data_IF_052770072026
#
_entry.id   IF_052770072026
#
_cell.length_a   1.000
_cell.length_b   1.000
_cell.length_c   1.000
_cell.angle_alpha   90.00
_cell.angle_beta   90.00
_cell.angle_gamma   90.00
#
_symmetry.space_group_name_H-M   'P 1'
#
loop_
_entity.id
_entity.type
_entity.pdbx_description
1 polymer ?
#
# COMPACT_ATOMS: atom_id res chain seq x y z
N UNK A 1 -5.64 -53.06 -22.77
CA UNK A 1 -4.97 -52.10 -21.68
C UNK A 1 -3.98 -51.23 -22.60
N UNK A 2 -4.26 -49.68 -22.74
CA UNK A 2 -3.54 -48.76 -23.34
C UNK A 2 -3.91 -47.47 -22.17
N UNK A 3 -3.07 -47.28 -21.84
CA UNK A 3 -3.02 -46.26 -20.54
C UNK A 3 -2.45 -44.92 -21.20
N UNK A 4 -3.10 -44.05 -21.13
CA UNK A 4 -2.87 -42.41 -21.31
C UNK A 4 -2.00 -42.02 -20.44
N UNK A 5 -1.12 -41.27 -20.54
CA UNK A 5 -0.30 -40.42 -19.43
C UNK A 5 -0.12 -39.30 -20.06
N UNK A 6 -1.45 -38.44 -19.09
CA UNK A 6 -1.50 -37.16 -19.37
C UNK A 6 -0.35 -36.35 -18.72
N UNK A 7 0.69 -35.88 -19.12
CA UNK A 7 1.81 -35.11 -18.63
C UNK A 7 1.40 -33.47 -18.51
N UNK A 8 0.64 -33.27 -17.47
CA UNK A 8 0.24 -31.90 -17.08
C UNK A 8 1.60 -31.39 -16.30
N UNK A 9 2.21 -30.74 -17.19
CA UNK A 9 3.80 -29.73 -16.81
C UNK A 9 2.99 -28.81 -16.40
N UNK A 10 2.54 -28.48 -15.00
CA UNK A 10 2.71 -27.26 -14.48
C UNK A 10 4.20 -27.29 -13.93
N UNK A 11 4.60 -26.58 -14.18
CA UNK A 11 5.71 -25.73 -12.95
C UNK A 11 6.08 -23.85 -13.52
N UNK A 12 5.24 -23.43 -12.49
CA UNK A 12 5.31 -21.90 -12.18
C UNK A 12 6.81 -21.72 -11.82
N UNK A 13 7.61 -21.15 -12.15
CA UNK A 13 8.70 -21.02 -12.36
C UNK A 13 8.78 -19.77 -10.77
N UNK A 14 9.39 -20.64 -9.85
CA UNK A 14 9.73 -20.17 -8.74
C UNK A 14 11.42 -18.76 -9.26
N UNK A 15 11.11 -17.51 -8.87
CA UNK A 15 12.49 -16.92 -9.76
C UNK A 15 13.24 -16.96 -8.39
N UNK A 16 14.71 -17.82 -9.01
CA UNK A 16 15.03 -18.51 -8.38
C UNK A 16 16.46 -16.87 -7.85
N UNK A 17 17.16 -16.88 -6.61
CA UNK A 17 18.07 -15.53 -6.40
C UNK A 17 19.25 -16.09 -6.82
N UNK A 18 20.05 -14.75 -7.34
CA UNK A 18 21.31 -15.47 -7.50
C UNK A 18 22.15 -15.25 -6.08
N UNK A 19 23.54 -15.74 -6.13
CA UNK A 19 24.27 -15.23 -4.89
C UNK A 19 25.02 -13.88 -4.83
N UNK A 20 25.08 -13.33 -6.17
CA UNK A 20 25.42 -11.64 -6.19
C UNK A 20 24.12 -11.07 -5.36
N UNK A 21 22.84 -11.09 -5.86
CA UNK A 21 21.78 -10.59 -5.00
C UNK A 21 22.32 -10.91 -3.75
N UNK A 22 21.78 -12.25 -3.19
CA UNK A 22 22.10 -12.30 -1.76
C UNK A 22 23.30 -11.39 -0.93
N UNK A 23 24.25 -11.32 -1.95
CA UNK A 23 25.85 -10.96 -1.33
C UNK A 23 25.10 -9.37 -1.00
N UNK A 24 24.44 -8.57 -1.74
CA UNK A 24 23.97 -7.08 -2.08
C UNK A 24 22.72 -7.23 -0.41
N UNK A 25 22.14 -8.46 -0.48
CA UNK A 25 21.31 -8.45 1.06
C UNK A 25 22.39 -8.27 2.34
N UNK A 26 23.08 -9.44 2.15
CA UNK A 26 24.13 -9.41 2.95
C UNK A 26 24.87 -8.13 3.57
N UNK A 27 25.92 -7.95 2.56
CA UNK A 27 26.27 -6.25 2.76
C UNK A 27 25.64 -5.40 3.38
N UNK A 28 24.54 -5.09 3.17
CA UNK A 28 23.38 -4.22 3.11
C UNK A 28 22.98 -4.31 5.21
N UNK A 29 22.96 -5.33 5.28
CA UNK A 29 22.49 -6.00 6.39
C UNK A 29 24.00 -5.61 7.70
N UNK A 30 25.43 -5.58 6.97
CA UNK A 30 26.68 -5.55 7.97
C UNK A 30 26.15 -4.50 8.07
N UNK A 31 26.18 -2.84 7.14
CA UNK A 31 25.91 -1.98 7.28
C UNK A 31 25.32 -1.62 8.52
N UNK A 32 23.94 -2.04 8.18
CA UNK A 32 22.74 -2.23 9.15
C UNK A 32 23.39 -2.31 10.60
N UNK A 33 23.74 -3.69 11.06
CA UNK A 33 24.22 -3.99 12.07
C UNK A 33 24.83 -3.32 12.77
N UNK A 34 26.05 -2.96 11.91
CA UNK A 34 27.28 -1.81 12.60
C UNK A 34 26.48 -0.41 13.47
N UNK A 35 25.38 0.00 12.67
CA UNK A 35 24.76 1.07 13.15
C UNK A 35 23.62 0.80 13.98
N UNK A 36 23.18 -0.24 14.36
CA UNK A 36 22.67 -0.79 15.34
C UNK A 36 20.96 -0.93 14.96
N UNK A 37 21.03 -0.98 13.75
CA UNK A 37 19.89 -1.14 13.10
C UNK A 37 19.48 -2.47 12.83
N UNK A 38 17.89 -2.97 12.95
CA UNK A 38 17.52 -4.59 12.24
C UNK A 38 17.82 -4.94 10.94
N UNK A 39 18.48 -6.29 10.47
CA UNK A 39 18.24 -6.78 9.21
C UNK A 39 17.34 -6.52 8.65
N UNK A 40 17.41 -6.43 7.50
CA UNK A 40 16.48 -6.69 6.41
C UNK A 40 16.48 -7.95 5.85
N UNK A 41 14.71 -8.62 5.95
CA UNK A 41 14.71 -9.56 5.02
C UNK A 41 14.44 -10.12 3.82
N UNK A 42 14.91 -10.85 3.27
CA UNK A 42 14.50 -10.62 1.93
C UNK A 42 13.01 -11.14 1.90
N UNK A 43 12.51 -10.41 0.68
CA UNK A 43 10.68 -10.43 0.16
C UNK A 43 11.22 -10.67 -1.22
N UNK A 44 10.13 -11.76 -1.90
CA UNK A 44 9.64 -12.15 -3.24
C UNK A 44 9.26 -11.51 -4.04
N UNK A 45 8.11 -10.09 -3.40
CA UNK A 45 7.19 -9.52 -4.54
C UNK A 45 8.72 -8.15 -4.33
N UNK A 46 9.18 -7.81 -3.37
CA UNK A 46 9.93 -6.80 -4.08
C UNK A 46 10.99 -6.64 -5.09
N UNK A 47 11.27 -8.23 -4.70
CA UNK A 47 12.69 -8.53 -5.66
C UNK A 47 11.75 -8.98 -7.03
N UNK A 48 10.66 -9.32 -7.34
CA UNK A 48 9.84 -9.51 -8.85
C UNK A 48 9.45 -8.28 -8.98
N UNK A 49 9.18 -7.24 -8.33
CA UNK A 49 9.13 -5.47 -8.90
C UNK A 49 10.82 -5.22 -8.83
N UNK A 50 12.14 -5.62 -8.28
CA UNK A 50 12.90 -4.77 -8.76
C UNK A 50 13.30 -5.65 -10.09
N UNK A 51 13.15 -6.77 -9.90
CA UNK A 51 13.56 -7.88 -11.83
C UNK A 51 13.17 -6.96 -12.74
N UNK A 52 11.81 -6.87 -12.76
CA UNK A 52 11.03 -6.39 -13.63
C UNK A 52 11.49 -4.91 -14.00
N UNK A 53 11.93 -4.37 -13.08
CA UNK A 53 12.54 -2.93 -13.25
C UNK A 53 13.77 -2.70 -13.98
N UNK A 54 14.83 -3.79 -13.54
CA UNK A 54 15.83 -3.97 -14.33
C UNK A 54 16.13 -4.27 -15.55
N UNK A 55 14.97 -5.15 -15.92
CA UNK A 55 15.06 -5.95 -17.14
C UNK A 55 14.27 -4.60 -18.13
N UNK A 56 13.56 -3.84 -17.33
CA UNK A 56 12.83 -2.80 -17.93
C UNK A 56 13.76 -1.73 -18.68
N UNK A 57 14.68 -1.48 -17.50
CA UNK A 57 15.45 -0.57 -18.11
C UNK A 57 16.99 -0.72 -19.15
N UNK A 58 16.94 -2.30 -18.83
CA UNK A 58 17.62 -2.70 -20.30
C UNK A 58 17.13 -3.20 -21.48
N UNK A 59 15.96 -3.78 -21.60
CA UNK A 59 15.26 -3.60 -22.99
C UNK A 59 15.20 -2.30 -23.36
N UNK A 60 14.61 -1.00 -22.43
CA UNK A 60 14.21 0.35 -23.32
C UNK A 60 15.30 1.01 -22.86
N UNK A 61 16.29 0.57 -22.94
CA UNK A 61 17.56 1.88 -23.08
C UNK A 61 17.43 2.86 -21.96
N UNK A 62 17.53 2.75 -21.07
CA UNK A 62 17.16 3.94 -19.90
C UNK A 62 17.61 3.13 -18.63
N UNK A 63 17.68 4.35 -17.71
CA UNK A 63 18.49 4.34 -16.47
C UNK A 63 17.25 5.65 -15.17
N UNK A 64 16.12 5.11 -14.45
CA UNK A 64 15.47 6.18 -13.73
C UNK A 64 14.93 5.68 -13.01
N UNK A 65 14.18 6.33 -11.94
CA UNK A 65 12.98 5.56 -10.93
C UNK A 65 12.16 5.56 -11.55
N UNK A 66 11.35 6.32 -12.28
CA UNK A 66 10.32 6.15 -12.75
C UNK A 66 10.76 5.62 -14.54
N UNK A 67 10.11 4.45 -14.85
CA UNK A 67 9.84 3.92 -16.19
C UNK A 67 9.03 5.13 -16.95
N UNK A 68 9.84 5.06 -18.58
CA UNK A 68 8.40 5.77 -19.58
C UNK A 68 7.47 5.47 -19.46
N UNK A 69 6.47 4.54 -19.07
CA UNK A 69 4.94 4.81 -18.65
C UNK A 69 4.98 5.97 -17.26
N UNK A 70 5.63 5.73 -16.80
CA UNK A 70 5.59 6.60 -15.62
C UNK A 70 4.87 6.58 -14.46
N UNK A 71 5.24 4.99 -14.33
CA UNK A 71 5.37 3.96 -13.33
C UNK A 71 6.81 4.13 -12.39
N UNK A 72 6.66 4.51 -11.15
CA UNK A 72 7.72 4.72 -9.97
C UNK A 72 7.73 3.27 -9.24
N UNK A 73 8.56 3.22 -8.30
CA UNK A 73 8.76 2.17 -7.16
C UNK A 73 7.51 1.78 -6.62
N UNK A 74 6.94 2.47 -6.06
CA UNK A 74 5.48 2.22 -5.06
C UNK A 74 4.62 1.94 -6.29
N UNK A 75 4.57 2.28 -7.58
CA UNK A 75 3.62 1.87 -8.30
C UNK A 75 3.91 0.31 -9.23
N UNK A 76 5.19 0.20 -9.33
CA UNK A 76 5.52 -1.40 -9.49
C UNK A 76 5.56 -2.08 -8.82
N UNK A 77 5.98 -2.25 -7.17
CA UNK A 77 5.20 -2.85 -6.18
C UNK A 77 4.36 -3.50 -6.16
N UNK A 78 3.85 -2.28 -6.21
CA UNK A 78 1.66 -1.98 -5.88
C UNK A 78 1.39 -3.59 -7.25
N UNK A 79 1.67 -3.06 -8.30
CA UNK A 79 1.15 -4.31 -9.45
C UNK A 79 1.54 -5.52 -8.76
N UNK A 80 2.74 -5.68 -8.12
CA UNK A 80 3.16 -7.37 -8.13
C UNK A 80 2.36 -7.72 -6.50
N UNK A 81 1.53 -6.78 -6.42
CA UNK A 81 1.32 -7.45 -5.09
C UNK A 81 1.86 -6.69 -3.34
N UNK A 82 2.68 -6.08 -3.58
CA UNK A 82 2.99 -5.31 -2.51
C UNK A 82 1.82 -4.19 -1.85
N UNK A 83 1.54 -5.09 -0.43
CA UNK A 83 0.19 -3.96 -0.20
C UNK A 83 1.01 -2.76 0.51
N UNK A 84 2.05 -3.18 1.06
CA UNK A 84 2.57 -1.49 2.10
C UNK A 84 2.85 -0.53 1.30
N UNK A 85 2.50 0.88 2.16
CA UNK A 85 2.46 2.41 1.52
C UNK A 85 4.47 2.64 1.38
N UNK A 86 4.60 2.20 2.76
CA UNK A 86 6.44 2.32 2.66
C UNK A 86 7.06 1.89 2.05
N UNK A 87 7.78 2.52 1.17
CA UNK A 87 8.32 1.93 0.03
C UNK A 87 9.30 2.54 -0.33
N UNK A 88 10.88 2.09 -1.15
CA UNK A 88 11.67 2.69 -1.34
C UNK A 88 12.80 2.11 -2.59
N UNK A 89 13.65 3.02 -3.14
CA UNK A 89 14.57 2.04 -4.48
C UNK A 89 15.52 2.37 -3.98
N UNK A 90 16.71 1.96 -4.51
CA UNK A 90 18.22 2.78 -4.73
C UNK A 90 18.23 2.15 -6.38
N UNK A 91 19.16 2.39 -7.37
CA UNK A 91 19.74 2.20 -8.40
C UNK A 91 20.82 2.13 -8.37
N UNK A 92 21.91 1.58 -9.26
CA UNK A 92 22.84 1.56 -9.70
C UNK A 92 23.20 0.89 -11.13
N UNK A 93 23.80 1.70 -11.24
CA UNK A 93 24.20 1.03 -13.13
C UNK A 93 25.71 0.71 -13.34
N UNK A 94 26.77 -0.10 -13.98
CA UNK A 94 28.36 -0.60 -14.15
C UNK A 94 28.25 -0.96 -15.17
N UNK A 95 29.23 -0.98 -16.19
CA UNK A 95 29.61 -0.77 -17.20
C UNK A 95 31.21 -1.70 -17.26
N UNK A 96 31.43 -3.03 -17.38
CA UNK A 96 32.42 -3.77 -17.87
C UNK A 96 32.84 -3.97 -16.68
N UNK A 97 32.54 -3.95 -15.81
CA UNK A 97 33.20 -4.42 -14.07
C UNK A 97 32.41 -6.03 -14.26
N UNK A 98 33.51 -7.31 -13.78
CA UNK A 98 32.94 -8.50 -13.73
C UNK A 98 31.97 -8.45 -12.19
N UNK A 99 30.83 -9.44 -12.19
CA UNK A 99 29.97 -9.69 -11.67
C UNK A 99 30.13 -9.77 -10.28
N UNK A 100 31.00 -10.63 -10.23
CA UNK A 100 31.88 -10.41 -8.10
C UNK A 100 31.82 -9.08 -7.68
N UNK A 101 32.46 -8.23 -8.41
CA UNK A 101 32.91 -6.81 -7.72
C UNK A 101 31.29 -5.63 -7.44
N UNK A 102 30.75 -6.18 -8.37
CA UNK A 102 29.15 -5.39 -8.85
C UNK A 102 28.08 -5.19 -6.92
N UNK A 103 28.32 -6.23 -6.31
CA UNK A 103 27.71 -6.18 -4.51
C UNK A 103 28.84 -4.76 -3.86
N UNK A 104 29.80 -4.94 -3.67
CA UNK A 104 30.40 -4.22 -3.31
C UNK A 104 30.49 -2.87 -3.65
N UNK A 105 30.77 -2.80 -4.82
CA UNK A 105 30.34 -1.62 -5.71
C UNK A 105 29.19 -0.67 -5.60
N UNK A 106 28.33 -1.37 -5.59
CA UNK A 106 26.65 -0.79 -5.46
C UNK A 106 26.80 -0.15 -4.17
N UNK A 107 27.22 -1.30 -3.07
CA UNK A 107 27.00 -0.90 -1.35
C UNK A 107 27.73 0.48 -1.35
N UNK A 108 29.08 0.82 -1.92
CA UNK A 108 29.99 1.37 -1.37
C UNK A 108 29.36 3.26 -2.38
N UNK A 109 28.74 2.70 -3.30
CA UNK A 109 28.13 3.97 -4.66
C UNK A 109 27.07 4.37 -3.72
N UNK A 110 26.18 3.72 -3.32
CA UNK A 110 24.86 4.38 -2.51
C UNK A 110 25.25 4.81 -1.00
N UNK A 111 26.27 3.96 -0.56
CA UNK A 111 27.00 4.40 0.87
C UNK A 111 26.90 6.52 0.75
N UNK A 112 27.68 6.69 -0.85
CA UNK A 112 27.93 7.61 -1.02
C UNK A 112 27.16 8.69 -1.40
N UNK A 113 26.22 8.39 -1.80
CA UNK A 113 24.78 9.20 -2.14
C UNK A 113 24.05 9.50 -1.32
N UNK A 114 23.73 10.84 -0.56
CA UNK A 114 22.96 11.09 0.34
C UNK A 114 21.43 10.11 0.64
N UNK A 115 20.65 10.98 -0.56
CA UNK A 115 19.71 10.13 -1.00
C UNK A 115 19.38 8.48 -0.98
N UNK A 116 20.46 7.86 -1.62
CA UNK A 116 20.55 6.01 -1.60
C UNK A 116 20.93 5.49 0.41
N UNK A 117 21.54 6.23 0.84
CA UNK A 117 22.11 6.10 2.04
C UNK A 117 21.11 6.16 3.30
N UNK A 118 20.40 7.07 2.69
CA UNK A 118 18.91 7.46 3.77
C UNK A 118 18.34 6.13 3.60
N UNK A 119 18.00 5.40 2.41
CA UNK A 119 17.17 4.18 2.54
C UNK A 119 17.85 3.31 3.07
N UNK A 120 19.23 3.11 2.45
CA UNK A 120 19.73 1.84 2.90
C UNK A 120 19.76 1.88 4.69
N UNK A 121 19.99 2.89 5.64
CA UNK A 121 19.85 3.60 7.02
C UNK A 121 18.21 3.64 7.47
N UNK A 122 17.29 3.59 6.58
CA UNK A 122 15.65 3.54 7.62
C UNK A 122 15.94 2.56 8.29
N UNK A 123 14.98 3.04 9.51
CA UNK A 123 15.03 2.33 10.40
C UNK A 123 13.56 1.47 10.22
N UNK A 124 12.41 2.01 9.77
CA UNK A 124 11.70 1.59 9.43
C UNK A 124 11.44 0.49 8.55
N UNK A 125 12.07 0.46 7.42
CA UNK A 125 12.78 -0.32 6.38
C UNK A 125 12.50 -1.77 7.02
N UNK A 126 12.29 -3.02 6.66
CA UNK A 126 12.18 -3.89 7.21
C UNK A 126 12.55 -5.35 6.38
N UNK A 127 12.37 -5.28 5.10
CA UNK A 127 12.56 -6.51 4.35
C UNK A 127 13.24 -5.36 2.52
N UNK A 128 13.31 -6.02 2.13
CA UNK A 128 14.68 -5.93 0.73
C UNK A 128 14.05 -7.14 -0.14
N UNK A 129 13.89 -6.78 -1.28
CA UNK A 129 14.69 -7.54 -2.91
C UNK A 129 15.10 -6.48 -3.64
N UNK A 130 16.08 -7.59 -4.14
CA UNK A 130 17.36 -7.40 -5.06
C UNK A 130 17.81 -7.80 -6.02
N UNK A 131 17.52 -7.11 -7.35
CA UNK A 131 17.99 -7.68 -9.13
C UNK A 131 18.83 -7.46 -9.67
N UNK A 132 20.00 -7.87 -9.94
CA UNK A 132 20.85 -7.71 -11.08
C UNK A 132 20.84 -8.70 -12.25
N UNK A 133 20.80 -7.69 -13.44
CA UNK A 133 20.60 -7.67 -14.58
C UNK A 133 21.69 -7.74 -15.25
N UNK A 134 22.26 -8.28 -16.05
CA UNK A 134 23.45 -8.20 -16.98
C UNK A 134 22.74 -8.10 -18.46
N UNK A 135 23.19 -7.02 -19.42
CA UNK A 135 23.14 -7.17 -20.81
C UNK A 135 24.52 -6.82 -21.53
N UNK A 136 25.23 -7.92 -21.92
CA UNK A 136 26.61 -7.63 -22.37
C UNK A 136 27.84 -6.93 -21.58
N UNK A 137 27.82 -5.56 -21.75
CA UNK A 137 28.80 -4.74 -20.80
C UNK A 137 28.50 -4.28 -19.49
N UNK A 138 26.88 -4.03 -19.73
CA UNK A 138 25.95 -3.28 -18.69
C UNK A 138 25.04 -3.95 -17.83
N UNK A 139 25.23 -3.64 -16.15
CA UNK A 139 24.58 -4.40 -15.10
C UNK A 139 23.98 -3.06 -14.44
N UNK A 140 22.50 -3.73 -14.25
CA UNK A 140 21.84 -3.08 -13.86
C UNK A 140 21.20 -3.67 -12.45
N UNK A 141 21.31 -2.67 -11.14
CA UNK A 141 21.31 -3.38 -9.96
C UNK A 141 19.96 -2.41 -9.56
N UNK A 142 18.70 -2.87 -9.02
CA UNK A 142 18.15 -2.36 -8.04
C UNK A 142 17.60 -3.09 -6.81
N UNK A 143 17.37 -2.23 -5.85
CA UNK A 143 16.93 -2.52 -4.18
C UNK A 143 16.06 -2.00 -4.23
N UNK A 144 14.71 -2.75 -4.10
CA UNK A 144 13.40 -2.16 -3.37
C UNK A 144 13.35 -2.79 -1.87
N UNK A 145 12.98 -1.44 -1.33
CA UNK A 145 12.68 -1.86 0.41
C UNK A 145 11.44 -1.06 0.32
N UNK A 146 10.68 -2.45 1.70
CA UNK A 146 9.49 -1.84 2.30
C UNK A 146 9.55 -2.01 3.65
N UNK A 147 8.41 -1.23 4.13
CA UNK A 147 8.54 -1.19 5.40
C UNK A 147 7.01 -2.19 6.14
N UNK A 148 7.22 -2.94 6.61
CA UNK A 148 6.38 -4.19 7.31
C UNK A 148 6.13 -4.06 8.38
N UNK A 149 5.77 -2.98 9.42
CA UNK A 149 5.37 -2.50 10.78
C UNK A 149 4.36 -4.28 11.41
N UNK A 150 3.74 -4.80 10.79
CA UNK A 150 3.15 -5.88 11.58
C UNK A 150 2.59 -7.15 9.69
N UNK A 151 2.36 -7.78 10.18
CA UNK A 151 1.93 -8.81 8.86
C UNK A 151 0.28 -8.75 9.13
N UNK A 152 -0.39 -8.83 8.02
CA UNK A 152 -2.32 -8.98 8.52
C UNK A 152 -2.11 -10.31 7.38
N UNK A 153 -2.56 -11.14 7.90
CA UNK A 153 -3.46 -12.18 7.23
C UNK A 153 -4.87 -11.71 6.28
N UNK A 154 -4.23 -11.92 5.03
CA UNK A 154 -5.62 -11.16 3.89
C UNK A 154 -5.80 -12.21 3.49
N UNK A 155 -7.01 -12.83 2.90
CA UNK A 155 -7.85 -13.34 1.62
C UNK A 155 -9.32 -12.71 1.43
N UNK A 156 -8.73 -12.67 0.20
CA UNK A 156 -10.00 -12.01 -1.15
C UNK A 156 -10.86 -13.34 -1.88
N UNK A 157 -12.05 -13.10 -1.51
CA UNK A 157 -12.84 -14.24 -2.65
C UNK A 157 -13.71 -12.68 -3.10
N UNK A 158 -14.23 -12.76 -4.31
CA UNK A 158 -15.10 -11.82 -5.36
C UNK A 158 -16.73 -12.20 -4.41
N UNK A 159 -17.41 -11.41 -4.20
CA UNK A 159 -18.85 -11.51 -3.37
C UNK A 159 -19.54 -10.46 -3.93
N UNK A 160 -21.19 -10.48 -4.05
CA UNK A 160 -21.96 -9.39 -4.07
C UNK A 160 -21.88 -8.62 -2.51
N UNK A 161 -21.87 -7.13 -3.23
CA UNK A 161 -21.78 -6.44 -2.19
C UNK A 161 -22.99 -5.05 -1.72
N UNK A 162 -23.35 -4.56 -1.11
CA UNK A 162 -24.12 -3.34 -0.88
C UNK A 162 -23.06 -2.28 -1.15
N UNK A 163 -23.66 -1.58 -1.79
CA UNK A 163 -23.06 -0.39 -2.22
C UNK A 163 -23.83 0.87 -1.48
N UNK A 164 -23.56 1.60 -0.79
CA UNK A 164 -24.60 2.70 -0.06
C UNK A 164 -23.63 4.06 -0.15
N UNK A 165 -24.14 5.03 -1.00
CA UNK A 165 -23.79 6.01 -1.43
C UNK A 165 -24.85 7.37 -0.59
N UNK A 166 -24.40 8.23 0.09
CA UNK A 166 -24.58 9.39 0.57
C UNK A 166 -24.67 10.26 -0.05
N UNK A 167 -26.34 10.85 -1.00
CA UNK A 167 -25.88 12.20 -1.83
C UNK A 167 -26.60 13.17 -0.93
N UNK A 168 -26.20 14.47 -0.63
CA UNK A 168 -26.36 15.43 0.26
C UNK A 168 -26.67 16.69 -0.71
N UNK A 169 -27.44 17.46 -0.47
CA UNK A 169 -27.52 18.85 -1.22
C UNK A 169 -28.25 19.86 -0.08
N UNK A 170 -28.15 21.12 -0.55
CA UNK A 170 -28.37 22.74 0.38
C UNK A 170 -27.35 23.43 0.95
N UNK A 171 -27.97 24.05 2.04
CA UNK A 171 -27.49 25.32 2.78
C UNK A 171 -26.76 24.84 4.05
N UNK A 172 -25.51 25.54 4.40
CA UNK A 172 -25.14 25.49 5.82
C UNK A 172 -24.41 27.04 6.03
N UNK A 173 -24.59 27.63 7.43
CA UNK A 173 -24.16 28.31 7.86
C UNK A 173 -21.95 28.25 7.53
N UNK A 174 -21.75 27.24 7.79
CA UNK A 174 -20.06 27.12 7.38
C UNK A 174 -20.13 25.68 7.09
N UNK A 175 -18.76 24.87 7.11
CA UNK A 175 -18.38 23.84 7.13
C UNK A 175 -18.97 22.88 7.79
N UNK A 176 -19.90 21.89 6.90
CA UNK A 176 -20.82 20.08 7.03
C UNK A 176 -19.38 19.40 7.59
N UNK A 177 -19.43 18.94 8.49
CA UNK A 177 -18.64 17.12 8.40
C UNK A 177 -20.12 15.88 8.90
N UNK A 178 -19.62 15.32 7.83
CA UNK A 178 -20.20 14.12 7.61
C UNK A 178 -19.18 12.81 8.70
N UNK A 179 -19.94 12.56 9.58
CA UNK A 179 -19.40 11.48 10.32
C UNK A 179 -19.88 9.97 10.43
N UNK A 180 -19.05 8.98 10.30
CA UNK A 180 -19.20 7.94 10.65
C UNK A 180 -19.13 6.95 12.18
N UNK A 181 -20.36 6.90 12.80
CA UNK A 181 -19.96 6.65 14.09
C UNK A 181 -19.66 7.77 14.98
N UNK A 182 -18.78 8.18 15.47
CA UNK A 182 -18.21 9.09 16.07
C UNK A 182 -16.75 9.52 15.67
N UNK A 183 -16.56 9.39 13.91
CA UNK A 183 -15.29 9.77 13.04
C UNK A 183 -15.70 10.27 11.92
N UNK A 184 -14.99 11.83 12.21
CA UNK A 184 -15.34 12.53 10.73
C UNK A 184 -15.02 12.10 9.51
N UNK A 185 -15.46 11.51 8.71
CA UNK A 185 -15.20 10.70 7.18
C UNK A 185 -15.27 12.10 6.10
N UNK A 186 -15.76 13.05 6.34
CA UNK A 186 -15.50 14.28 5.06
C UNK A 186 -15.88 15.65 5.68
N UNK A 187 -15.39 16.29 4.91
CA UNK A 187 -15.86 17.74 5.41
C UNK A 187 -16.23 18.50 3.66
N UNK A 188 -17.32 19.08 4.13
CA UNK A 188 -18.06 19.94 2.89
C UNK A 188 -18.35 21.02 3.28
N UNK A 189 -17.81 21.94 2.04
CA UNK A 189 -18.13 23.83 2.59
C UNK A 189 -19.16 23.97 1.62
N UNK A 190 -19.63 24.89 2.06
CA UNK A 190 -21.59 25.71 1.96
C UNK A 190 -20.53 26.20 0.00
N UNK A 191 -21.83 26.40 -0.80
CA UNK A 191 -22.80 25.27 -0.63
C UNK A 191 -22.93 23.84 -0.90
N UNK A 192 -24.34 23.14 -0.49
CA UNK A 192 -23.69 21.76 0.19
C UNK A 192 -23.85 21.25 -1.23
N UNK A 193 -23.05 20.46 -2.17
CA UNK A 193 -23.69 19.56 -3.13
C UNK A 193 -22.52 18.31 -3.11
N UNK A 194 -22.69 17.06 -2.39
CA UNK A 194 -22.08 15.99 -2.08
C UNK A 194 -22.43 14.38 -2.72
N UNK A 195 -21.93 13.87 -2.69
CA UNK A 195 -22.14 12.41 -2.86
C UNK A 195 -20.79 10.90 -2.56
N UNK A 196 -21.06 10.73 -1.39
CA UNK A 196 -20.56 10.17 -0.48
C UNK A 196 -20.81 8.67 -0.62
N UNK A 197 -19.87 7.71 -1.14
CA UNK A 197 -19.87 6.35 -0.93
C UNK A 197 -19.47 5.96 0.67
N UNK A 198 -20.07 5.32 1.06
CA UNK A 198 -20.15 5.05 2.61
C UNK A 198 -19.44 3.43 2.70
N UNK A 199 -19.14 3.41 4.23
CA UNK A 199 -18.56 1.92 3.98
C UNK A 199 -19.41 1.31 4.66
N UNK A 200 -19.02 -0.26 4.55
CA UNK A 200 -20.50 -1.29 5.05
C UNK A 200 -20.78 -0.26 6.41
N UNK A 201 -22.32 -0.57 6.55
CA UNK A 201 -22.90 -0.07 8.09
C UNK A 201 -22.83 0.46 8.67
N UNK A 202 -22.13 1.79 8.14
CA UNK A 202 -21.82 3.04 8.50
C UNK A 202 -23.53 4.22 9.14
N UNK A 203 -23.46 3.92 10.29
CA UNK A 203 -23.79 5.37 10.99
C UNK A 203 -23.81 6.86 10.39
N UNK A 204 -24.53 7.53 9.89
CA UNK A 204 -24.20 9.28 9.55
C UNK A 204 -24.67 9.77 10.63
N UNK A 205 -24.01 10.93 10.68
CA UNK A 205 -24.47 12.29 11.53
C UNK A 205 -23.73 13.02 11.15
N UNK A 206 -23.86 14.45 11.27
CA UNK A 206 -23.60 15.91 11.18
C UNK A 206 -22.98 16.58 12.16
N UNK A 207 -22.16 17.51 11.70
CA UNK A 207 -21.83 18.30 13.17
C UNK A 207 -21.26 19.79 12.19
N UNK A 208 -21.71 20.99 12.49
CA UNK A 208 -21.40 22.16 11.90
C UNK A 208 -19.13 22.88 12.66
N UNK A 209 -18.65 23.30 11.58
CA UNK A 209 -17.77 23.50 12.25
C UNK A 209 -17.74 25.13 12.49
N UNK A 210 -17.77 25.37 13.62
CA UNK A 210 -17.78 27.07 13.59
C UNK A 210 -16.37 27.95 13.66
N UNK A 211 -15.26 27.08 13.38
CA UNK A 211 -13.77 27.31 13.37
C UNK A 211 -13.23 27.20 14.58
N UNK A 212 -13.22 26.40 15.37
CA UNK A 212 -12.63 25.89 16.37
C UNK A 212 -13.05 24.07 16.83
N UNK A 213 -14.31 24.26 17.04
CA UNK A 213 -15.20 23.18 17.67
C UNK A 213 -16.06 22.28 16.98
N UNK A 214 -16.41 21.36 16.51
CA UNK A 214 -17.41 20.31 15.63
C UNK A 214 -18.34 20.93 16.92
N UNK A 215 -19.41 20.70 16.53
CA UNK A 215 -21.23 21.05 17.10
C UNK A 215 -22.23 19.95 16.88
N UNK A 216 -22.09 18.97 17.04
CA UNK A 216 -23.22 18.05 16.42
C UNK A 216 -24.89 18.66 15.78
N UNK A 217 -25.43 18.58 14.84
CA UNK A 217 -26.47 19.31 14.86
C UNK A 217 -27.42 18.38 13.42
N UNK A 218 -28.71 18.99 13.67
CA UNK A 218 -29.51 18.04 13.00
C UNK A 218 -29.85 18.80 11.22
N UNK A 219 -30.81 18.37 10.68
CA UNK A 219 -31.57 19.12 9.97
C UNK A 219 -32.35 20.09 10.50
N UNK A 220 -32.12 21.26 9.47
CA UNK A 220 -33.38 22.43 10.46
C UNK A 220 -32.65 23.40 11.69
N UNK A 221 -31.54 22.76 12.14
CA UNK A 221 -31.11 23.15 13.49
C UNK A 221 -29.58 24.04 13.17
N UNK A 222 -29.36 25.03 13.90
CA UNK A 222 -28.23 26.10 13.61
C UNK A 222 -28.14 26.62 11.89
N UNK A 223 -29.03 26.54 11.62
CA UNK A 223 -28.69 27.11 10.10
C UNK A 223 -28.65 26.14 8.81
N UNK A 224 -28.69 25.04 9.58
CA UNK A 224 -28.46 23.77 8.57
C UNK A 224 -29.85 23.22 7.87
N UNK A 225 -29.54 23.61 6.52
CA UNK A 225 -30.67 22.90 5.62
C UNK A 225 -29.91 21.65 4.60
N UNK A 226 -30.17 20.56 4.83
CA UNK A 226 -29.86 19.64 4.08
C UNK A 226 -30.81 18.79 3.86
N UNK A 227 -30.35 18.45 2.36
CA UNK A 227 -31.45 17.36 1.86
C UNK A 227 -30.62 16.20 1.95
N UNK A 228 -31.10 15.26 2.09
CA UNK A 228 -30.21 14.02 2.33
C UNK A 228 -31.13 12.35 1.65
N UNK A 229 -30.53 11.67 0.84
CA UNK A 229 -30.57 10.40 0.15
C UNK A 229 -29.81 9.83 0.55
N UNK A 230 -30.04 7.96 1.39
CA UNK A 230 -29.31 7.36 1.06
C UNK A 230 -30.11 5.92 -0.52
N UNK A 231 -28.95 6.16 -1.39
CA UNK A 231 -29.30 5.06 -2.15
C UNK A 231 -27.87 4.08 -2.19
N UNK A 232 -29.12 2.88 -1.98
CA UNK A 232 -28.50 1.70 -1.55
C UNK A 232 -28.57 0.88 -3.35
N UNK A 233 -27.34 0.08 -3.36
CA UNK A 233 -27.54 -1.02 -4.49
C UNK A 233 -26.60 -2.28 -4.62
N UNK A 234 -27.05 -3.12 -4.53
CA UNK A 234 -25.93 -4.19 -5.26
C UNK A 234 -25.14 -3.99 -6.11
N UNK A 235 -24.02 -4.35 -5.98
CA UNK A 235 -22.84 -4.39 -7.02
C UNK A 235 -21.76 -5.44 -6.80
N UNK A 236 -20.73 -5.74 -7.44
CA UNK A 236 -19.92 -6.45 -7.41
C UNK A 236 -18.77 -6.28 -6.36
N UNK A 237 -18.30 -7.15 -5.28
CA UNK A 237 -17.75 -6.48 -4.40
C UNK A 237 -16.25 -7.90 -3.72
N UNK A 238 -15.21 -7.57 -2.88
CA UNK A 238 -15.00 -8.62 -2.57
C UNK A 238 -15.11 -9.07 -0.88
N UNK A 239 -15.29 -10.28 -0.51
CA UNK A 239 -15.03 -10.72 0.80
C UNK A 239 -13.58 -10.47 1.32
N UNK A 240 -13.66 -9.82 2.03
CA UNK A 240 -12.34 -9.86 2.76
C UNK A 240 -12.20 -10.31 4.22
N UNK A 241 -11.31 -11.51 4.16
CA UNK A 241 -11.31 -11.70 5.54
C UNK A 241 -9.70 -11.47 5.78
N UNK A 242 -9.73 -10.91 6.92
CA UNK A 242 -8.48 -10.29 7.40
C UNK A 242 -8.14 -10.50 8.98
N UNK A 243 -6.66 -10.86 9.41
CA UNK A 243 -6.68 -11.55 10.59
C UNK A 243 -5.29 -10.65 10.84
N UNK A 244 -5.43 -9.89 12.03
CA UNK A 244 -4.89 -9.23 12.65
C UNK A 244 -3.98 -9.13 13.91
N UNK A 245 -2.48 -9.16 14.06
CA UNK A 245 -2.04 -9.51 15.63
C UNK A 245 -2.20 -8.45 16.62
N UNK A 246 -1.90 -9.03 18.01
CA UNK A 246 -1.83 -8.56 18.83
C UNK A 246 -1.76 -6.70 18.45
N UNK A 247 -2.43 -5.69 18.60
CA UNK A 247 -1.91 -4.00 18.50
C UNK A 247 -3.04 -3.39 18.57
N UNK A 248 -3.03 -2.26 18.10
CA UNK A 248 -4.18 -1.42 17.96
C UNK A 248 -3.97 -0.80 16.24
N UNK A 249 -5.20 -1.00 15.91
CA UNK A 249 -5.23 -0.69 14.48
C UNK A 249 -6.14 0.70 13.48
N UNK A 250 -6.26 0.57 12.54
CA UNK A 250 -7.48 1.63 12.25
C UNK A 250 -7.88 1.03 10.60
N UNK A 251 -9.29 0.67 10.73
CA UNK A 251 -9.33 0.80 8.86
C UNK A 251 -9.92 1.80 8.30
N UNK A 252 -9.51 2.10 7.46
CA UNK A 252 -9.58 3.25 6.01
C UNK A 252 -10.23 2.83 4.87
N UNK A 253 -11.50 3.09 4.34
CA UNK A 253 -11.91 2.87 2.56
C UNK A 253 -11.64 3.91 1.55
N UNK A 254 -11.51 4.05 0.44
CA UNK A 254 -10.98 4.70 -0.70
C UNK A 254 -9.87 5.01 -1.53
N UNK A 255 -10.17 5.65 -2.64
CA UNK A 255 -8.77 5.75 -3.53
C UNK A 255 -7.67 5.82 -2.71
N UNK A 256 -8.16 6.96 -1.15
CA UNK A 256 -6.99 7.63 -0.50
C UNK A 256 -7.51 7.34 1.11
N UNK A 257 -6.88 6.93 1.96
CA UNK A 257 -7.96 6.61 3.19
C UNK A 257 -8.52 7.60 4.08
N UNK A 258 -9.91 6.96 4.13
CA UNK A 258 -10.56 7.69 4.60
C UNK A 258 -11.49 7.28 6.30
N UNK A 259 -10.66 7.33 6.95
CA UNK A 259 -11.20 7.00 8.22
C UNK A 259 -12.60 6.71 8.61
N UNK A 260 -12.34 5.17 8.96
CA UNK A 260 -13.59 4.36 8.85
C UNK A 260 -14.28 3.78 10.84
N UNK A 261 -13.24 2.90 11.23
CA UNK A 261 -13.38 2.49 12.54
C UNK A 261 -11.96 2.07 13.22
N UNK A 262 -12.33 2.18 14.24
CA UNK A 262 -10.61 1.57 14.93
C UNK A 262 -10.68 0.03 15.45
N UNK A 263 -10.03 -0.71 15.56
CA UNK A 263 -9.99 -2.37 15.76
C UNK A 263 -8.65 -2.65 17.23
N UNK A 264 -8.75 -2.92 17.94
CA UNK A 264 -8.02 -3.62 19.16
C UNK A 264 -7.61 -5.43 18.46
N UNK A 265 -7.06 -5.74 18.18
CA UNK A 265 -5.86 -6.91 17.94
C UNK A 265 -5.54 -8.10 19.43
N UNK A 266 -5.73 -9.22 18.84
CA UNK A 266 -5.76 -10.01 17.99
C UNK A 266 -7.17 -10.02 17.52
N UNK A 267 -7.41 -10.25 16.07
CA UNK A 267 -8.95 -9.87 15.85
C UNK A 267 -9.32 -10.70 14.45
N UNK A 268 -10.10 -11.33 14.00
CA UNK A 268 -10.25 -11.81 12.80
C UNK A 268 -11.70 -11.38 12.46
N UNK A 269 -11.58 -10.93 11.38
CA UNK A 269 -12.74 -9.74 10.59
C UNK A 269 -13.11 -10.66 9.16
N UNK A 270 -14.25 -10.38 9.25
CA UNK A 270 -14.87 -10.95 7.76
C UNK A 270 -15.92 -9.70 7.23
N UNK A 271 -15.37 -9.27 6.32
CA UNK A 271 -15.95 -7.72 5.50
C UNK A 271 -16.42 -8.56 4.45
N UNK A 272 -17.50 -7.52 4.10
CA UNK A 272 -17.98 -7.48 2.83
C UNK A 272 -17.75 -6.17 2.15
N UNK A 273 -16.93 -6.11 1.37
CA UNK A 273 -16.96 -4.34 0.31
C UNK A 273 -16.90 -4.07 -0.97
N UNK A 274 -17.50 -3.28 -1.32
CA UNK A 274 -17.96 -3.01 -2.43
C UNK A 274 -16.54 -2.58 -3.19
N UNK A 275 -16.27 -3.08 -4.98
CA UNK A 275 -15.07 -2.58 -5.42
C UNK A 275 -14.78 -1.39 -6.03
N UNK A 276 -15.92 -0.48 -5.83
CA UNK A 276 -16.14 0.99 -5.80
C UNK A 276 -15.43 1.39 -4.93
N UNK A 277 -15.46 1.01 -3.64
CA UNK A 277 -14.00 1.92 -2.87
C UNK A 277 -12.96 1.63 -2.96
N UNK A 278 -12.09 0.89 -4.21
CA UNK A 278 -11.20 1.24 -4.33
C UNK A 278 -10.11 0.15 -3.74
N UNK A 279 -10.09 0.48 -2.68
CA UNK A 279 -8.99 -0.15 -1.54
C UNK A 279 -9.45 -0.11 0.07
N UNK A 280 -9.20 -1.40 0.77
CA UNK A 280 -9.38 -1.15 2.48
C UNK A 280 -8.11 -1.00 2.35
N UNK A 281 -7.59 0.29 3.75
CA UNK A 281 -6.45 0.57 4.08
C UNK A 281 -6.53 -0.24 5.71
N UNK A 282 -4.96 -0.27 6.16
CA UNK A 282 -4.71 -0.68 7.39
C UNK A 282 -3.61 0.19 7.90
N UNK A 283 -4.36 0.81 9.27
CA UNK A 283 -3.24 1.72 10.50
C UNK A 283 -2.60 1.18 11.22
N UNK A 284 -1.30 1.96 12.10
CA UNK A 284 -1.45 1.23 12.87
C UNK A 284 -1.53 2.78 13.99
N UNK A 285 -2.38 1.85 15.05
CA UNK A 285 -2.88 3.52 15.82
C UNK A 285 -1.78 3.55 17.55
N UNK A 286 -1.03 4.62 17.52
CA UNK A 286 -0.30 4.67 18.45
C UNK A 286 -1.18 6.18 19.15
N UNK A 287 -1.30 5.74 19.64
CA UNK A 287 -2.44 7.15 20.66
C UNK A 287 -2.70 7.94 20.28
N UNK A 288 -3.05 9.04 19.40
CA UNK A 288 -3.97 10.01 18.88
C UNK A 288 -3.14 9.72 16.87
N UNK A 289 -2.00 8.94 16.93
CA UNK A 289 -1.55 8.94 15.74
C UNK A 289 -1.69 7.81 15.07
N UNK A 290 -2.14 8.18 13.84
CA UNK A 290 -2.67 6.85 12.70
C UNK A 290 -1.61 7.30 11.33
N UNK A 291 -1.09 5.74 11.58
CA UNK A 291 -0.01 5.62 10.50
C UNK A 291 -0.51 4.47 9.92
N UNK A 292 -0.58 4.74 8.25
CA UNK A 292 -1.36 3.84 7.33
C UNK A 292 -0.57 3.14 6.69
N UNK A 293 -0.15 1.88 6.48
CA UNK A 293 0.87 0.92 6.35
C UNK A 293 -0.06 0.00 5.75
N UNK A 294 -1.06 -0.34 5.41
CA UNK A 294 -1.07 -1.60 4.05
C UNK A 294 -1.79 -0.78 3.87
N UNK A 295 -2.40 -1.18 1.76
CA UNK A 295 -3.62 -0.92 1.17
C UNK A 295 -4.12 -1.93 0.58
N UNK A 296 -4.72 -2.62 0.74
CA UNK A 296 -5.08 -3.86 0.22
C UNK A 296 -7.05 -3.66 -1.15
N UNK A 297 -6.37 -3.91 -2.50
CA UNK A 297 -6.84 -3.31 -3.36
C UNK A 297 -8.43 -4.49 -3.48
N UNK A 298 -9.00 -3.60 -3.71
CA UNK A 298 -10.89 -4.24 -4.17
C UNK A 298 -11.16 -4.38 -5.18
N UNK A 299 -10.18 -4.93 -6.08
CA UNK A 299 -11.02 -5.23 -7.31
C UNK A 299 -11.57 -6.20 -7.73
N UNK A 300 -12.48 -6.24 -8.64
CA UNK A 300 -13.45 -7.39 -9.43
C UNK A 300 -12.70 -9.03 -9.22
#
# INVERSE_FOLDING_TARGET
>A
MWVWFLGLLLCGGALAQTALELEVLQRTNQVRQERGLRPLQWDALAYKAALGHAQDMQERNFFAHQNPDGLGAAERMRAVGVLEVMVGENLASFEGYPDPEIPQRALVGWMNSPGHRANLLKPEFTHLGVALVRQGRRVVVVQNFIGRPFDPQVRLTPAQAERTVLVLSGSAPGTVGVFVGNNLYARLNPPIQARLELPPSAEVSFALFDGQTWWATQNGQRGLRLEQTLERSAVPGQRVVLQLPAGSFTLAVGAQPRFWQNLSGPVRLELTLPSTLEALWLGLRQGNRISYSHRIPLKP
#
